data_IF_040779359246
#
_entry.id   IF_040779359246
#
_cell.length_a   1.000
_cell.length_b   1.000
_cell.length_c   1.000
_cell.angle_alpha   90.00
_cell.angle_beta   90.00
_cell.angle_gamma   90.00
#
_symmetry.space_group_name_H-M   'P 1'
#
loop_
_entity.id
_entity.type
_entity.pdbx_description
1 polymer ?
#
# COMPACT_ATOMS: atom_id res chain seq x y z
N UNK A 1 -12.77 2.10 -6.68
CA UNK A 1 -12.46 1.39 -7.63
C UNK A 1 -11.57 2.28 -8.41
N UNK A 2 -10.83 1.32 -8.86
CA UNK A 2 -9.22 1.63 -9.96
C UNK A 2 -9.45 1.99 -11.51
N UNK A 3 -9.51 2.78 -12.06
CA UNK A 3 -10.06 2.90 -13.29
C UNK A 3 -8.78 3.89 -14.16
N UNK A 4 -8.13 3.08 -15.21
CA UNK A 4 -7.21 3.46 -16.09
C UNK A 4 -7.16 4.01 -17.28
N UNK A 5 -7.53 5.34 -17.77
CA UNK A 5 -7.55 5.91 -18.55
C UNK A 5 -6.09 5.16 -19.99
N UNK A 6 -6.37 5.08 -21.08
CA UNK A 6 -5.03 4.38 -22.40
C UNK A 6 -4.52 5.83 -22.98
N UNK A 7 -3.40 5.80 -23.07
CA UNK A 7 -3.07 7.05 -23.46
C UNK A 7 -2.78 6.59 -24.88
N UNK A 8 -2.97 7.37 -26.30
CA UNK A 8 -2.69 7.47 -27.69
C UNK A 8 -1.27 6.89 -27.94
N UNK A 9 -0.85 6.83 -27.26
CA UNK A 9 0.64 6.43 -28.04
C UNK A 9 1.32 4.81 -26.87
N UNK A 10 0.38 4.73 -26.04
CA UNK A 10 0.75 3.33 -24.97
C UNK A 10 0.74 2.09 -25.64
N UNK A 11 1.89 1.24 -25.23
CA UNK A 11 1.86 -0.42 -25.57
C UNK A 11 1.02 -1.12 -24.86
N UNK A 12 0.27 -1.52 -24.87
CA UNK A 12 -0.94 -2.94 -23.94
C UNK A 12 -0.32 -2.98 -22.90
N UNK A 13 1.29 -3.22 -23.01
CA UNK A 13 1.81 -4.12 -21.91
C UNK A 13 2.44 -2.97 -21.18
N UNK A 14 2.95 -1.60 -21.19
CA UNK A 14 2.65 -0.24 -20.82
C UNK A 14 1.31 -0.57 -19.86
N UNK A 15 0.13 0.00 -20.18
CA UNK A 15 -0.89 0.20 -19.30
C UNK A 15 -1.29 -1.12 -18.55
N UNK A 16 -0.91 -2.22 -18.90
CA UNK A 16 -1.00 -3.33 -17.88
C UNK A 16 -0.02 -3.22 -16.72
N UNK A 17 1.30 -2.46 -16.54
CA UNK A 17 1.94 -2.36 -15.35
C UNK A 17 1.33 -0.95 -14.81
N UNK A 18 1.20 0.33 -15.65
CA UNK A 18 0.16 1.23 -14.97
C UNK A 18 -0.93 0.36 -14.01
N UNK A 19 -1.94 0.16 -15.13
CA UNK A 19 -3.19 -0.80 -14.06
C UNK A 19 -2.71 -1.30 -13.04
N UNK A 20 -1.31 -2.29 -12.35
CA UNK A 20 -0.51 -2.98 -11.89
C UNK A 20 -0.71 -2.17 -10.58
N UNK A 21 0.81 -1.25 -10.88
CA UNK A 21 0.72 -0.20 -9.53
C UNK A 21 -0.13 1.10 -9.32
N UNK A 22 -1.24 1.10 -10.26
CA UNK A 22 -2.90 1.48 -9.42
C UNK A 22 -3.18 0.74 -8.33
N UNK A 23 -3.81 -0.42 -8.78
CA UNK A 23 -3.73 -1.10 -7.95
C UNK A 23 -3.32 -1.68 -6.68
N UNK A 24 -1.80 -1.19 -6.96
CA UNK A 24 -0.85 -1.81 -5.53
C UNK A 24 -0.98 -0.92 -5.12
N UNK A 25 -1.40 0.57 -5.18
CA UNK A 25 -0.98 1.90 -4.93
C UNK A 25 -2.34 2.35 -4.29
N UNK A 26 -3.69 1.91 -4.37
CA UNK A 26 -4.83 1.87 -4.18
C UNK A 26 -4.87 0.42 -3.14
N UNK A 27 -3.77 0.16 -2.46
CA UNK A 27 -4.24 -1.11 -1.81
C UNK A 27 -5.10 -2.25 -1.35
N UNK A 28 -5.87 -2.30 -2.77
CA UNK A 28 -7.24 -3.30 -2.64
C UNK A 28 -6.41 -4.76 -2.30
N UNK A 29 -5.18 -5.08 -2.76
CA UNK A 29 -5.12 -6.60 -2.33
C UNK A 29 -4.71 -6.35 -0.85
N UNK A 30 -4.70 -5.61 -0.04
CA UNK A 30 -4.19 -5.16 1.34
C UNK A 30 -5.64 -4.96 2.04
N UNK A 31 -6.79 -4.58 1.44
CA UNK A 31 -7.85 -4.74 1.55
C UNK A 31 -8.93 -5.97 1.88
N UNK A 32 -8.34 -6.32 0.54
CA UNK A 32 -8.91 -7.70 0.75
C UNK A 32 -8.62 -8.75 1.52
N UNK A 33 -7.43 -8.69 1.99
CA UNK A 33 -6.93 -9.77 2.91
C UNK A 33 -6.90 -9.25 4.57
N UNK A 34 -7.58 -7.95 4.26
CA UNK A 34 -7.68 -7.59 6.09
C UNK A 34 -9.55 -7.71 5.90
N UNK A 35 -9.94 -7.89 4.87
CA UNK A 35 -11.44 -8.30 4.84
C UNK A 35 -11.68 -9.76 4.71
N UNK A 36 -11.10 -10.61 4.97
CA UNK A 36 -11.43 -12.06 4.50
C UNK A 36 -11.38 -12.94 5.37
N UNK A 37 -11.50 -12.45 6.94
CA UNK A 37 -11.69 -12.50 8.29
C UNK A 37 -12.18 -11.58 9.32
N UNK A 38 -13.60 -11.96 9.74
CA UNK A 38 -13.99 -10.59 11.10
C UNK A 38 -12.87 -10.54 12.15
N UNK A 39 -12.22 -9.16 12.49
CA UNK A 39 -11.65 -8.85 13.36
C UNK A 39 -12.72 -7.87 14.32
N UNK A 40 -12.27 -8.11 15.43
CA UNK A 40 -13.05 -7.41 16.39
C UNK A 40 -12.56 -5.97 16.31
N UNK A 41 -13.53 -4.77 17.06
CA UNK A 41 -13.28 -3.40 16.48
C UNK A 41 -12.01 -3.18 17.47
N UNK A 42 -12.22 -3.66 18.52
CA UNK A 42 -10.42 -3.43 19.53
C UNK A 42 -8.99 -3.86 18.96
N UNK A 43 -8.98 -5.00 18.18
CA UNK A 43 -8.07 -5.81 17.87
C UNK A 43 -7.47 -4.66 16.80
N UNK A 44 -8.81 -4.16 15.89
CA UNK A 44 -8.74 -3.54 14.51
C UNK A 44 -7.90 -1.79 14.96
N UNK A 45 -8.35 -1.11 16.43
CA UNK A 45 -8.04 -0.37 16.97
C UNK A 45 -6.62 -0.11 17.50
N UNK A 46 -6.06 -1.21 18.04
CA UNK A 46 -4.57 -2.13 18.42
C UNK A 46 -3.65 -2.39 17.02
N UNK A 47 -4.03 -2.81 16.03
CA UNK A 47 -3.07 -2.80 15.23
C UNK A 47 -3.18 -1.73 14.19
N UNK A 48 -3.56 -0.93 14.32
CA UNK A 48 -3.80 0.09 13.02
C UNK A 48 -3.43 1.76 14.30
N UNK A 49 -3.15 1.57 15.63
CA UNK A 49 -2.27 2.04 16.18
C UNK A 49 -0.84 1.93 16.41
N UNK A 50 -0.64 0.06 16.65
CA UNK A 50 0.80 -0.36 16.26
C UNK A 50 1.66 0.49 15.07
N UNK A 51 0.73 0.45 13.88
CA UNK A 51 1.10 0.17 12.81
C UNK A 51 1.82 2.15 12.42
N UNK A 52 0.30 2.95 13.25
CA UNK A 52 1.25 4.71 13.18
C UNK A 52 2.17 4.59 14.25
N UNK A 53 2.83 4.05 15.47
CA UNK A 53 3.85 4.00 16.01
C UNK A 53 4.84 3.63 14.91
N UNK A 54 4.55 2.20 14.34
CA UNK A 54 6.03 2.15 13.84
C UNK A 54 5.87 2.81 12.27
N UNK A 55 5.25 3.79 11.88
CA UNK A 55 5.50 4.76 10.69
C UNK A 55 6.00 5.98 11.55
N UNK A 56 5.95 6.27 12.05
CA UNK A 56 6.21 7.24 13.36
C UNK A 56 8.17 7.01 13.83
N UNK A 57 8.16 5.78 14.26
CA UNK A 57 9.82 4.92 14.52
C UNK A 57 10.39 5.66 12.86
N UNK A 58 10.25 4.90 12.17
CA UNK A 58 10.39 5.20 10.99
C UNK A 58 11.37 6.33 10.38
N UNK A 59 10.10 7.29 10.69
CA UNK A 59 10.63 8.77 9.72
C UNK A 59 11.06 9.38 10.57
N UNK A 60 11.19 9.16 11.84
CA UNK A 60 12.02 9.61 12.51
C UNK A 60 13.50 8.47 13.24
N UNK A 61 13.81 7.81 12.30
CA UNK A 61 14.77 7.05 11.90
C UNK A 61 15.73 7.60 11.11
N UNK A 62 16.87 8.51 11.13
CA UNK A 62 18.05 8.68 10.04
C UNK A 62 18.63 7.83 9.73
N UNK A 63 18.39 7.97 8.24
CA UNK A 63 18.87 6.31 7.28
C UNK A 63 20.40 6.38 7.52
N UNK A 64 21.06 5.47 8.39
CA UNK A 64 22.09 5.44 8.97
C UNK A 64 23.31 4.87 7.64
N UNK A 65 23.54 6.09 7.51
CA UNK A 65 24.56 5.59 6.22
C UNK A 65 25.81 4.81 6.77
N UNK A 66 25.27 3.59 6.60
CA UNK A 66 26.05 2.14 6.65
C UNK A 66 27.45 2.27 5.52
N UNK A 67 28.47 3.33 6.16
CA UNK A 67 29.56 3.33 5.95
C UNK A 67 29.99 1.99 5.63
N UNK A 68 29.98 1.69 4.82
CA UNK A 68 31.68 0.65 4.00
C UNK A 68 31.26 0.87 2.86
#
# INVERSE_FOLDING_TARGET
MVKLRLRDNESVNEAVRRFRKLVEHAGVKKEMRKREFYEKPSDMRRRDRRRAEMRARRANQEPTLDLN
#
